data_IF_101607575534
#
_entry.id   IF_101607575534
#
_cell.length_a   1.000
_cell.length_b   1.000
_cell.length_c   1.000
_cell.angle_alpha   90.00
_cell.angle_beta   90.00
_cell.angle_gamma   90.00
#
_symmetry.space_group_name_H-M   'P 1'
#
loop_
_entity.id
_entity.type
_entity.pdbx_description
1 polymer ?
#
# COMPACT_ATOMS: atom_id res chain seq x y z
N UNK A 1 10.91 8.33 11.11
CA UNK A 1 10.44 8.05 10.30
C UNK A 1 11.08 6.40 9.32
N UNK A 2 12.48 6.63 9.33
CA UNK A 2 13.36 5.57 9.11
C UNK A 2 13.14 4.10 9.90
N UNK A 3 12.60 3.97 10.71
CA UNK A 3 12.26 2.96 11.86
C UNK A 3 10.87 2.40 11.15
N UNK A 4 10.21 3.26 10.83
CA UNK A 4 8.12 3.32 10.79
C UNK A 4 8.50 2.25 9.18
N UNK A 5 9.48 3.02 8.17
CA UNK A 5 9.53 2.27 6.71
C UNK A 5 10.34 0.61 6.90
N UNK A 6 11.27 0.37 7.77
CA UNK A 6 11.94 -0.79 8.17
C UNK A 6 11.16 -2.11 8.73
N UNK A 7 10.24 -1.31 9.54
CA UNK A 7 9.19 -2.56 10.36
C UNK A 7 7.85 -2.95 9.14
N UNK A 8 7.70 -2.01 8.13
CA UNK A 8 6.64 -2.43 7.17
C UNK A 8 6.91 -3.23 6.34
N UNK A 9 8.35 -3.38 5.86
CA UNK A 9 8.99 -4.33 5.45
C UNK A 9 9.24 -5.07 5.92
N UNK A 10 9.27 -5.62 6.66
CA UNK A 10 9.09 -6.68 7.92
C UNK A 10 7.37 -7.58 8.04
N UNK A 11 7.05 -6.48 8.50
CA UNK A 11 5.26 -6.49 8.31
C UNK A 11 4.70 -7.42 6.79
N UNK A 12 5.09 -6.66 6.08
CA UNK A 12 4.52 -7.47 4.54
C UNK A 12 5.43 -8.84 4.01
N UNK A 13 6.98 -8.83 4.77
CA UNK A 13 7.67 -9.96 4.25
C UNK A 13 6.94 -11.37 5.21
N UNK A 14 6.23 -11.41 6.34
CA UNK A 14 6.10 -11.93 7.40
C UNK A 14 4.24 -12.49 7.00
N UNK A 15 3.82 -11.28 6.24
CA UNK A 15 2.37 -11.81 5.72
C UNK A 15 2.52 -12.95 4.48
N UNK A 16 3.35 -12.49 3.51
CA UNK A 16 3.56 -12.48 2.28
C UNK A 16 4.21 -13.79 2.28
N UNK A 17 4.80 -14.61 3.72
CA UNK A 17 5.89 -15.91 3.62
C UNK A 17 5.24 -16.33 4.84
N UNK A 18 4.77 -17.25 3.89
CA UNK A 18 4.05 -19.02 4.89
C UNK A 18 2.75 -19.06 5.49
N UNK A 19 3.13 -17.57 6.80
CA UNK A 19 2.18 -18.17 8.56
C UNK A 19 0.73 -17.60 8.14
N UNK A 20 1.22 -16.02 6.48
CA UNK A 20 -0.12 -15.18 6.79
C UNK A 20 -0.26 -14.37 7.72
N UNK A 21 0.77 -14.41 8.90
CA UNK A 21 0.36 -13.45 9.91
C UNK A 21 0.08 -12.08 10.21
N UNK A 22 -0.65 -11.55 10.45
CA UNK A 22 -1.11 -10.00 10.73
C UNK A 22 -0.65 -9.72 12.37
N UNK A 23 0.31 -8.95 12.11
CA UNK A 23 1.29 -8.80 13.26
C UNK A 23 1.63 -7.33 13.62
N UNK A 24 1.03 -6.52 14.57
CA UNK A 24 1.67 -5.32 15.09
C UNK A 24 2.90 -5.07 14.85
N UNK A 25 3.15 -3.88 15.04
CA UNK A 25 4.99 -3.36 15.30
C UNK A 25 5.52 -3.94 16.03
N UNK A 26 4.74 -3.74 17.77
CA UNK A 26 4.92 -4.29 18.47
C UNK A 26 5.00 -5.81 18.86
N UNK A 27 4.32 -6.57 17.90
CA UNK A 27 4.89 -8.19 17.73
C UNK A 27 5.81 -8.59 16.49
N UNK A 28 6.47 -7.74 16.07
CA UNK A 28 7.70 -8.28 14.95
C UNK A 28 8.47 -8.80 15.88
N UNK A 29 8.79 -9.92 15.19
CA UNK A 29 10.39 -10.76 15.90
C UNK A 29 11.16 -9.93 15.33
N UNK A 30 12.61 -9.92 15.86
CA UNK A 30 13.97 -9.23 15.92
C UNK A 30 14.27 -9.68 14.57
N UNK A 31 15.04 -8.95 13.89
CA UNK A 31 15.59 -9.37 12.24
C UNK A 31 16.57 -10.63 12.46
N UNK A 32 16.84 -10.76 13.41
CA UNK A 32 17.77 -11.79 13.98
C UNK A 32 17.22 -12.94 13.76
N UNK A 33 15.97 -13.59 14.50
CA UNK A 33 15.29 -14.14 14.39
C UNK A 33 14.51 -14.44 13.08
N UNK A 34 14.31 -14.27 12.15
CA UNK A 34 14.24 -14.10 10.80
C UNK A 34 15.14 -14.62 9.54
N UNK A 35 14.22 -15.35 8.71
CA UNK A 35 15.52 -15.83 8.27
C UNK A 35 15.92 -14.51 6.93
N UNK A 36 16.84 -14.29 7.49
CA UNK A 36 17.63 -13.20 6.80
C UNK A 36 17.57 -13.29 5.59
N UNK A 37 18.13 -14.31 4.60
CA UNK A 37 18.46 -14.71 3.17
C UNK A 37 17.20 -14.48 2.81
N UNK A 38 15.73 -14.98 3.05
CA UNK A 38 14.55 -15.10 2.60
C UNK A 38 14.19 -13.56 2.91
N UNK A 39 14.48 -12.88 3.77
CA UNK A 39 14.23 -11.46 3.81
C UNK A 39 14.61 -10.41 2.80
N UNK A 40 15.94 -10.84 2.56
CA UNK A 40 16.68 -9.87 1.78
C UNK A 40 16.25 -10.57 -0.10
N UNK A 41 16.12 -11.77 -0.28
CA UNK A 41 15.45 -11.91 -1.96
C UNK A 41 14.09 -11.45 -1.61
N UNK A 42 13.07 -11.37 -0.41
CA UNK A 42 11.98 -10.88 -0.89
C UNK A 42 12.35 -9.40 -0.74
N UNK A 43 13.07 -8.70 -0.17
CA UNK A 43 13.06 -6.92 -0.33
C UNK A 43 14.06 -6.67 -1.77
N UNK A 44 14.74 -7.78 -2.76
CA UNK A 44 15.21 -7.51 -3.78
C UNK A 44 14.07 -7.53 -4.86
N UNK A 45 12.98 -8.10 -4.63
CA UNK A 45 11.92 -8.11 -5.38
C UNK A 45 10.83 -6.84 -5.35
N UNK A 46 11.26 -5.70 -4.61
CA UNK A 46 10.83 -4.45 -4.57
C UNK A 46 11.66 -3.22 -4.95
N UNK A 47 10.74 -2.23 -5.38
CA UNK A 47 11.09 -0.89 -5.89
C UNK A 47 11.04 -0.05 -5.35
N UNK A 48 11.40 1.16 -5.79
CA UNK A 48 11.03 2.58 -5.49
C UNK A 48 9.70 3.04 -6.19
N UNK A 49 8.83 3.68 -6.55
CA UNK A 49 7.98 4.45 -6.86
C UNK A 49 8.82 5.72 -7.50
N UNK A 50 8.42 6.52 -8.17
CA UNK A 50 8.48 7.75 -9.05
C UNK A 50 7.77 8.28 -8.92
N UNK A 51 7.30 10.12 -8.89
CA UNK A 51 6.44 10.77 -8.89
C UNK A 51 5.65 10.15 -10.60
N UNK A 52 5.93 10.45 -11.55
CA UNK A 52 5.47 10.00 -12.88
C UNK A 52 4.87 8.68 -13.09
N UNK A 53 4.90 7.76 -12.17
CA UNK A 53 4.30 6.25 -12.34
C UNK A 53 3.01 6.71 -11.52
N UNK A 54 2.76 7.96 -10.26
CA UNK A 54 1.73 7.52 -8.79
C UNK A 54 0.84 8.64 -9.57
N UNK A 55 1.40 10.09 -9.83
CA UNK A 55 0.61 11.16 -10.29
C UNK A 55 -0.33 11.16 -11.32
N UNK A 56 -1.05 11.46 -11.76
CA UNK A 56 -2.24 11.87 -12.46
C UNK A 56 -3.27 9.99 -12.44
N UNK A 57 -2.89 8.72 -12.03
CA UNK A 57 -3.03 7.58 -12.45
C UNK A 57 -4.24 6.96 -11.26
N UNK A 58 -4.88 6.12 -11.94
CA UNK A 58 -6.03 5.54 -11.14
C UNK A 58 -5.53 4.27 -10.87
N UNK A 59 -6.34 3.56 -9.88
CA UNK A 59 -5.46 2.04 -9.11
C UNK A 59 -6.65 2.06 -8.57
N UNK A 60 -6.66 0.18 -8.75
CA UNK A 60 -7.51 -0.57 -7.77
C UNK A 60 -6.99 -0.92 -6.32
N UNK A 61 -7.60 -0.62 -5.45
CA UNK A 61 -7.01 -1.07 -4.06
C UNK A 61 -7.80 -2.29 -3.65
N UNK A 62 -7.25 -3.31 -2.97
CA UNK A 62 -8.25 -3.99 -2.37
C UNK A 62 -7.66 -4.56 -0.73
N UNK A 63 -8.06 -5.06 -0.08
CA UNK A 63 -8.15 -6.03 1.20
C UNK A 63 -8.10 -7.24 1.12
N UNK A 64 -7.38 -8.08 2.28
CA UNK A 64 -8.01 -9.50 2.77
C UNK A 64 -9.26 -9.67 2.71
N UNK A 65 -9.94 -8.80 3.15
CA UNK A 65 -11.78 -9.00 3.43
C UNK A 65 -12.45 -8.67 2.62
N UNK A 66 -12.06 -8.41 1.01
CA UNK A 66 -12.86 -8.49 -0.15
C UNK A 66 -12.97 -7.20 -0.53
N UNK A 67 -13.17 -5.96 0.62
CA UNK A 67 -13.10 -4.77 -0.21
C UNK A 67 -12.37 -4.00 -1.32
N UNK A 68 -13.05 -3.46 -2.07
CA UNK A 68 -12.47 -3.04 -3.63
C UNK A 68 -13.07 -1.83 -3.80
N UNK A 69 -12.09 -0.71 -4.46
CA UNK A 69 -11.89 0.28 -4.47
C UNK A 69 -11.39 0.71 -5.87
N UNK A 70 -11.36 1.46 -6.23
CA UNK A 70 -10.57 2.26 -7.24
C UNK A 70 -10.33 4.15 -6.94
N UNK A 71 -9.24 4.07 -7.04
CA UNK A 71 -8.23 5.28 -6.49
C UNK A 71 -7.92 6.32 -7.60
N UNK A 72 -8.10 7.78 -7.20
CA UNK A 72 -7.21 8.54 -8.50
C UNK A 72 -6.68 9.47 -7.95
N UNK A 73 -5.00 9.51 -7.55
CA UNK A 73 -4.23 10.03 -7.43
C UNK A 73 -3.74 11.34 -7.96
N UNK A 74 -4.16 12.56 -7.70
CA UNK A 74 -4.34 13.75 -8.55
C UNK A 74 -2.95 14.32 -8.09
N UNK A 75 -2.50 15.50 -9.18
CA UNK A 75 -1.38 16.33 -9.48
C UNK A 75 -0.96 16.86 -8.38
N UNK A 76 -2.16 17.20 -7.48
CA UNK A 76 -2.19 18.54 -6.47
C UNK A 76 -1.68 17.63 -5.03
N UNK A 77 -1.52 16.01 -5.09
CA UNK A 77 -1.37 15.28 -3.51
C UNK A 77 -2.37 15.74 -3.00
N UNK A 78 -3.46 15.21 -3.30
CA UNK A 78 -5.06 14.45 -3.18
C UNK A 78 -5.16 13.38 -3.48
N UNK A 79 -6.16 12.87 -3.16
CA UNK A 79 -6.50 11.75 -3.44
C UNK A 79 -8.34 11.77 -3.59
N UNK A 80 -8.72 11.02 -4.71
CA UNK A 80 -10.60 10.43 -4.77
C UNK A 80 -10.61 9.11 -4.60
N UNK A 81 -11.42 8.19 -3.62
CA UNK A 81 -11.19 6.87 -3.60
C UNK A 81 -12.89 6.50 -3.64
N UNK A 82 -13.12 5.78 -4.90
CA UNK A 82 -14.51 5.32 -4.86
C UNK A 82 -14.29 3.81 -4.64
N UNK A 83 -15.95 3.37 -3.90
CA UNK A 83 -16.04 1.29 -3.75
C UNK A 83 -16.17 1.51 -5.57
N UNK A 84 -16.32 0.18 -5.82
CA UNK A 84 -15.20 -0.19 -7.08
C UNK A 84 -17.16 -0.24 -7.93
N UNK A 85 -17.95 -0.55 -7.04
CA UNK A 85 -19.58 -1.25 -7.68
C UNK A 85 -20.51 0.36 -7.29
N UNK A 86 -20.97 0.54 -6.33
CA UNK A 86 -21.93 1.42 -6.20
C UNK A 86 -21.17 2.79 -6.04
N UNK A 87 -20.23 3.04 -6.07
CA UNK A 87 -19.59 4.41 -6.16
C UNK A 87 -19.49 5.20 -4.87
N UNK A 88 -19.17 4.68 -3.90
CA UNK A 88 -19.31 5.75 -2.59
C UNK A 88 -18.13 6.67 -2.51
N UNK A 89 -18.00 8.13 -2.40
CA UNK A 89 -16.97 8.58 -2.65
C UNK A 89 -16.89 8.65 -1.17
N UNK A 90 -14.89 8.59 -1.12
CA UNK A 90 -14.23 8.82 -0.07
C UNK A 90 -13.24 9.73 -0.07
N UNK A 91 -12.30 10.76 0.12
CA UNK A 91 -11.11 11.54 0.26
C UNK A 91 -10.18 11.91 0.79
N UNK A 92 -9.16 12.13 0.30
CA UNK A 92 -7.76 11.94 1.24
C UNK A 92 -6.02 12.40 0.33
N UNK A 93 -5.31 12.00 0.83
CA UNK A 93 -4.06 12.69 0.40
C UNK A 93 -3.36 12.25 -0.03
N UNK A 94 -2.33 11.87 -1.15
CA UNK A 94 -1.29 10.88 -1.06
C UNK A 94 0.15 11.68 -1.24
N UNK A 95 1.27 10.79 -0.67
CA UNK A 95 2.98 11.41 -1.24
C UNK A 95 3.68 10.08 -1.36
N UNK A 96 4.76 10.26 -2.13
CA UNK A 96 5.78 9.74 -2.08
C UNK A 96 6.95 10.07 -1.09
N UNK A 97 7.50 9.59 -0.30
CA UNK A 97 8.44 9.61 0.83
C UNK A 97 9.33 8.31 0.59
N UNK A 98 10.97 8.34 -0.12
CA UNK A 98 11.93 7.60 -0.22
C UNK A 98 11.26 6.95 -1.01
N UNK A 99 10.35 6.61 -1.97
CA UNK A 99 10.01 5.75 -2.89
C UNK A 99 8.59 4.53 -2.29
N UNK A 100 8.48 4.92 -1.44
CA UNK A 100 7.37 4.57 -0.78
C UNK A 100 5.92 5.46 -0.93
N UNK A 101 4.89 4.96 -0.78
CA UNK A 101 3.77 5.61 -1.40
C UNK A 101 2.49 5.19 -0.26
N UNK A 102 2.63 7.20 0.27
CA UNK A 102 1.51 6.73 1.65
C UNK A 102 0.56 7.38 0.98
N UNK A 103 -0.57 6.76 1.99
CA UNK A 103 -2.08 7.41 1.34
C UNK A 103 -2.63 7.54 3.05
N UNK A 104 -3.45 8.84 3.01
CA UNK A 104 -4.35 8.36 4.25
C UNK A 104 -5.61 9.09 3.79
N UNK A 105 -6.59 8.27 4.27
CA UNK A 105 -8.46 8.99 3.79
C UNK A 105 -8.76 8.94 5.09
N UNK A 106 -9.95 9.67 4.93
CA UNK A 106 -11.05 10.28 6.12
C UNK A 106 -12.00 9.39 5.71
N UNK A 107 -12.32 9.08 6.56
CA UNK A 107 -13.87 8.48 6.95
C UNK A 107 -14.74 8.42 7.93
N UNK A 108 -15.52 9.32 7.91
CA UNK A 108 -16.60 9.98 8.94
C UNK A 108 -15.08 10.11 9.78
N UNK A 109 -15.41 9.56 11.43
CA UNK A 109 -14.41 9.86 12.27
C UNK A 109 -13.08 9.25 12.48
N UNK A 110 -12.81 8.21 11.48
CA UNK A 110 -11.81 7.01 10.99
C UNK A 110 -10.89 7.92 9.80
N UNK A 111 -9.56 7.50 10.43
CA UNK A 111 -8.17 7.71 9.63
C UNK A 111 -7.54 6.30 9.18
N UNK A 112 -7.77 6.58 7.85
CA UNK A 112 -7.16 5.21 7.33
C UNK A 112 -5.59 5.81 6.57
N UNK A 113 -4.42 5.10 7.09
CA UNK A 113 -3.25 5.55 6.70
C UNK A 113 -2.49 3.78 5.66
N UNK A 114 -2.62 4.17 4.73
CA UNK A 114 -2.12 3.46 3.77
C UNK A 114 -0.40 3.68 3.57
N UNK A 115 0.42 2.34 3.87
CA UNK A 115 1.94 2.52 3.16
C UNK A 115 2.03 1.10 2.31
N UNK A 116 2.27 1.74 0.97
CA UNK A 116 2.35 0.95 -0.09
C UNK A 116 4.06 0.80 -1.14
N UNK A 117 4.27 -0.35 -1.01
CA UNK A 117 5.79 -0.54 -1.59
C UNK A 117 6.03 -1.61 -2.80
N UNK A 118 6.43 -1.00 -3.80
CA UNK A 118 6.21 -1.36 -4.75
C UNK A 118 6.99 -2.30 -5.27
N UNK A 119 6.31 -3.33 -6.47
CA UNK A 119 6.69 -4.44 -6.43
C UNK A 119 7.58 -4.16 -7.59
N UNK A 120 8.81 -5.01 -8.19
CA UNK A 120 9.21 -4.66 -9.66
C UNK A 120 9.27 -5.68 -10.37
N UNK A 121 8.57 -6.93 -10.38
CA UNK A 121 8.07 -7.64 -11.38
C UNK A 121 6.72 -7.88 -11.97
N UNK A 122 5.32 -7.37 -11.06
CA UNK A 122 4.23 -7.27 -11.45
C UNK A 122 3.66 -5.85 -11.31
N UNK A 123 2.74 -5.32 -11.65
CA UNK A 123 1.77 -4.09 -11.40
C UNK A 123 1.18 -4.23 -10.41
N UNK A 124 0.92 -5.60 -9.50
CA UNK A 124 0.66 -5.87 -8.34
C UNK A 124 1.65 -5.38 -6.56
N UNK A 125 1.27 -4.21 -5.99
CA UNK A 125 1.91 -3.46 -5.21
C UNK A 125 1.12 -4.08 -3.88
N UNK A 126 2.14 -4.40 -2.51
CA UNK A 126 1.74 -4.31 -1.34
C UNK A 126 1.35 -3.45 -0.33
N UNK A 127 0.46 -3.41 0.53
CA UNK A 127 0.86 -2.47 1.34
C UNK A 127 0.14 -2.88 2.84
N UNK A 128 0.26 -2.06 3.81
CA UNK A 128 -0.27 -2.08 4.94
C UNK A 128 -1.15 -0.83 5.20
N UNK A 129 -2.32 -0.95 5.74
CA UNK A 129 -3.33 -0.21 6.27
C UNK A 129 -3.69 0.19 8.01
N UNK A 130 -3.27 0.83 8.41
CA UNK A 130 -3.76 1.23 9.73
C UNK A 130 -5.48 2.38 9.73
N UNK A 131 -5.60 2.17 10.64
CA UNK A 131 -6.97 2.40 11.19
C UNK A 131 -6.83 3.57 12.35
N UNK A 132 -6.79 4.41 12.66
CA UNK A 132 -6.71 5.05 13.72
C UNK A 132 -5.09 4.98 14.42
N UNK A 133 -4.64 4.80 14.09
CA UNK A 133 -3.40 4.16 14.34
C UNK A 133 -2.78 2.75 14.49
N UNK A 134 -3.79 2.18 14.56
CA UNK A 134 -4.03 0.22 14.62
C UNK A 134 -3.72 -0.46 13.36
N UNK A 135 -3.09 -1.23 13.41
CA UNK A 135 -3.13 -2.27 12.00
C UNK A 135 -4.23 -2.81 12.12
N UNK A 136 -5.34 -2.29 10.85
CA UNK A 136 -6.20 -2.69 10.32
C UNK A 136 -6.19 -3.91 8.99
N UNK A 137 -5.31 -3.73 8.14
CA UNK A 137 -5.26 -4.50 6.97
C UNK A 137 -4.31 -4.87 5.89
N UNK A 138 -3.90 -5.45 5.56
CA UNK A 138 -2.74 -5.07 4.39
C UNK A 138 -3.97 -5.52 2.89
N UNK A 139 -3.03 -5.04 2.12
CA UNK A 139 -3.60 -4.42 0.76
C UNK A 139 -2.81 -4.99 -0.35
N UNK A 140 -3.79 -5.40 -0.86
CA UNK A 140 -2.79 -5.57 -2.82
C UNK A 140 -3.52 -3.65 -3.99
N UNK A 141 -2.49 -2.82 -4.52
CA UNK A 141 -2.63 -2.22 -4.91
C UNK A 141 -2.12 -2.40 -6.32
N UNK A 142 -3.21 -2.22 -7.19
CA UNK A 142 -2.84 -2.22 -9.06
C UNK A 142 -3.40 -1.01 -10.20
N UNK A 143 -2.08 -0.67 -10.68
CA UNK A 143 -2.55 0.32 -11.51
C UNK A 143 -3.38 0.11 -12.27
N UNK A 144 -4.24 0.75 -12.88
CA UNK A 144 -5.24 0.74 -13.84
C UNK A 144 -4.58 1.33 -15.29
N UNK A 145 -4.88 0.48 -16.27
CA UNK A 145 -4.01 0.87 -17.86
C UNK A 145 -5.17 2.02 -18.36
N UNK A 146 -4.42 3.06 -18.56
CA UNK A 146 -5.15 4.50 -19.11
C UNK A 146 -5.99 3.57 -20.48
N UNK A 147 -7.33 3.67 -20.67
CA UNK A 147 -7.82 3.67 -21.91
C UNK A 147 -6.97 4.28 -23.57
N UNK A 148 -6.70 3.51 -24.32
CA UNK A 148 -6.20 4.32 -25.44
C UNK A 148 -7.34 4.95 -25.84
N UNK A 149 -7.21 6.67 -25.72
CA UNK A 149 -8.09 7.38 -26.50
C UNK A 149 -8.18 6.57 -28.27
N UNK A 150 -9.03 6.49 -28.65
CA UNK A 150 -9.63 6.43 -30.03
C UNK A 150 -9.00 7.45 -30.23
N UNK A 151 -8.07 7.46 -31.08
CA UNK A 151 -7.77 8.83 -32.40
C UNK A 151 -8.72 9.35 -33.28
#
# INVERSE_FOLDING_TARGET
MQNQVNSSYLQLFLRESGTAAMLNIEQLPDVSDVDAIALFDWMSSKRSFSVSEVKGQRWIKTCSAGYVTELLLKEDGTLEEFTLFNRLPTKGWWKLEQGVLDLEIVKNDNTYRSRVIANKSVNIHSAIEYKNGELHSYLKLAQVMPVAQSA
#
